data_IF_009235332218
#
_entry.id   IF_009235332218
#
_cell.length_a   1.000
_cell.length_b   1.000
_cell.length_c   1.000
_cell.angle_alpha   90.00
_cell.angle_beta   90.00
_cell.angle_gamma   90.00
#
_symmetry.space_group_name_H-M   'P 1'
#
loop_
_entity.id
_entity.type
_entity.pdbx_description
1 polymer ?
#
# COMPACT_ATOMS: atom_id res chain seq x y z
N UNK A 1 -23.47 18.81 -16.27
CA UNK A 1 -22.40 18.50 -15.73
C UNK A 1 -21.28 18.33 -17.88
N UNK A 2 -20.31 18.74 -17.57
CA UNK A 2 -19.34 18.81 -18.77
C UNK A 2 -17.80 17.92 -18.54
N UNK A 3 -18.08 17.23 -19.62
CA UNK A 3 -15.88 16.14 -19.12
C UNK A 3 -15.65 17.23 -20.79
N UNK A 4 -14.33 17.20 -20.67
CA UNK A 4 -13.94 18.11 -21.40
C UNK A 4 -12.59 17.23 -22.23
N UNK A 5 -12.30 17.68 -23.09
CA UNK A 5 -11.69 16.97 -24.00
C UNK A 5 -9.96 16.36 -23.06
N UNK A 6 -9.53 17.45 -22.33
CA UNK A 6 -8.88 17.23 -21.40
C UNK A 6 -8.76 16.31 -19.97
N UNK A 7 -9.93 15.44 -19.59
CA UNK A 7 -10.53 14.94 -18.60
C UNK A 7 -10.72 15.77 -17.57
N UNK A 8 -10.98 17.16 -17.42
CA UNK A 8 -11.84 18.25 -16.27
C UNK A 8 -13.21 17.92 -16.58
N UNK A 9 -13.66 17.53 -15.35
CA UNK A 9 -15.22 17.60 -14.98
C UNK A 9 -15.71 19.37 -14.71
N UNK A 10 -16.68 19.96 -15.49
CA UNK A 10 -17.32 21.03 -15.01
C UNK A 10 -19.02 20.79 -14.62
N UNK A 11 -18.77 21.66 -13.29
CA UNK A 11 -20.42 21.44 -13.07
C UNK A 11 -20.71 22.92 -13.86
N UNK A 12 -21.87 22.95 -14.51
CA UNK A 12 -22.32 24.51 -15.10
C UNK A 12 -23.39 24.70 -14.66
N UNK A 13 -24.01 25.98 -14.09
CA UNK A 13 -24.89 26.33 -13.47
C UNK A 13 -25.08 27.61 -14.37
N UNK A 14 -26.83 27.76 -14.91
CA UNK A 14 -27.04 28.57 -15.86
C UNK A 14 -27.99 29.29 -14.98
N UNK A 15 -27.98 30.86 -14.98
CA UNK A 15 -28.80 31.62 -14.27
C UNK A 15 -29.34 32.61 -15.03
N UNK A 16 -30.44 33.73 -14.96
CA UNK A 16 -31.28 34.41 -16.21
C UNK A 16 -31.08 35.88 -15.31
N UNK A 17 -30.74 36.95 -15.15
CA UNK A 17 -30.33 38.16 -14.17
C UNK A 17 -31.05 39.14 -15.45
N UNK A 18 -32.37 39.09 -15.28
CA UNK A 18 -33.38 40.37 -16.61
C UNK A 18 -33.74 41.28 -15.07
N UNK A 19 -33.44 42.66 -15.41
CA UNK A 19 -34.02 43.46 -14.57
C UNK A 19 -35.12 43.52 -15.49
N UNK A 20 -36.46 44.36 -14.43
CA UNK A 20 -37.84 44.66 -15.12
C UNK A 20 -37.78 45.75 -16.12
N UNK A 21 -36.76 46.83 -16.22
CA UNK A 21 -37.26 47.69 -17.09
C UNK A 21 -36.46 47.45 -18.10
N UNK A 22 -34.93 46.57 -18.46
CA UNK A 22 -34.70 46.95 -19.81
C UNK A 22 -34.69 45.28 -20.41
N UNK A 23 -34.88 45.61 -21.68
CA UNK A 23 -35.42 44.55 -22.11
C UNK A 23 -34.21 43.30 -22.63
N UNK A 24 -33.16 43.67 -21.55
CA UNK A 24 -31.76 42.24 -22.26
C UNK A 24 -31.94 41.67 -20.76
N UNK A 25 -32.13 40.63 -21.49
CA UNK A 25 -31.93 39.66 -20.46
C UNK A 25 -30.61 38.84 -20.53
N UNK A 26 -29.53 38.83 -19.47
CA UNK A 26 -28.53 38.57 -19.55
C UNK A 26 -28.26 36.89 -18.66
N UNK A 27 -27.31 36.11 -19.43
CA UNK A 27 -27.31 35.22 -18.63
C UNK A 27 -25.60 35.00 -17.82
N UNK A 28 -26.00 34.34 -17.03
CA UNK A 28 -25.00 34.70 -16.20
C UNK A 28 -24.70 33.01 -16.24
N UNK A 29 -23.63 32.24 -16.47
CA UNK A 29 -23.06 30.90 -16.37
C UNK A 29 -21.85 31.18 -15.62
N UNK A 30 -21.72 30.27 -14.75
CA UNK A 30 -20.84 29.51 -13.56
C UNK A 30 -20.12 28.44 -13.55
N UNK A 31 -18.91 28.17 -13.82
CA UNK A 31 -18.03 27.28 -14.23
C UNK A 31 -17.85 26.67 -13.05
N UNK A 32 -17.93 25.22 -11.79
CA UNK A 32 -17.28 25.00 -10.52
C UNK A 32 -16.09 23.61 -11.60
N UNK A 33 -15.28 23.93 -11.27
CA UNK A 33 -14.23 22.55 -11.37
C UNK A 33 -14.47 21.58 -10.60
N UNK A 34 -15.22 20.44 -10.78
CA UNK A 34 -15.48 19.23 -10.24
C UNK A 34 -15.06 18.03 -10.11
N UNK A 35 -13.96 18.06 -10.66
CA UNK A 35 -12.81 17.22 -11.17
C UNK A 35 -12.13 16.34 -9.88
N UNK A 36 -11.90 16.93 -8.64
CA UNK A 36 -11.22 16.20 -7.97
C UNK A 36 -12.33 15.27 -7.29
N UNK A 37 -13.45 15.88 -6.95
CA UNK A 37 -14.80 15.95 -6.74
C UNK A 37 -15.32 14.49 -7.01
N UNK A 38 -15.34 14.41 -8.17
CA UNK A 38 -15.79 13.12 -9.36
C UNK A 38 -14.52 12.29 -9.34
N UNK A 39 -13.45 12.54 -9.02
CA UNK A 39 -12.17 11.67 -8.88
C UNK A 39 -12.10 10.92 -7.47
N UNK A 40 -12.76 11.80 -6.58
CA UNK A 40 -12.95 11.04 -5.06
C UNK A 40 -13.84 10.29 -4.60
N UNK A 41 -15.17 10.45 -5.67
CA UNK A 41 -16.31 10.01 -5.53
C UNK A 41 -16.13 8.37 -6.29
N UNK A 42 -15.43 8.21 -7.48
CA UNK A 42 -14.85 7.08 -8.44
C UNK A 42 -13.83 6.00 -7.36
N UNK A 43 -13.13 6.74 -6.86
CA UNK A 43 -12.12 5.82 -6.14
C UNK A 43 -13.07 5.16 -4.53
N UNK A 44 -13.90 6.19 -4.07
CA UNK A 44 -14.82 5.86 -3.27
C UNK A 44 -16.18 4.52 -3.77
N UNK A 45 -16.03 4.86 -4.54
CA UNK A 45 -17.36 3.40 -5.51
C UNK A 45 -16.29 2.62 -5.84
N UNK A 46 -15.35 2.51 -6.16
CA UNK A 46 -14.67 1.37 -6.76
C UNK A 46 -13.94 0.43 -5.05
N UNK A 47 -13.59 1.39 -4.26
CA UNK A 47 -13.39 0.72 -2.91
C UNK A 47 -14.35 -0.09 -2.37
N UNK A 48 -16.10 0.49 -2.52
CA UNK A 48 -16.82 -0.27 -1.35
C UNK A 48 -17.08 -1.46 -2.56
N UNK A 49 -16.56 -1.57 -4.00
CA UNK A 49 -17.39 -2.47 -4.90
C UNK A 49 -15.86 -3.96 -4.45
N UNK A 50 -14.54 -2.99 -4.82
CA UNK A 50 -13.82 -3.90 -4.34
C UNK A 50 -13.67 -4.84 -3.12
N UNK A 51 -14.17 -4.09 -1.95
CA UNK A 51 -14.00 -4.40 -0.71
C UNK A 51 -15.09 -6.13 -0.36
N UNK A 52 -16.46 -5.44 -1.22
CA UNK A 52 -17.29 -6.24 -1.40
C UNK A 52 -17.27 -7.84 -2.15
N UNK A 53 -16.17 -7.56 -3.25
CA UNK A 53 -15.67 -8.56 -4.10
C UNK A 53 -14.83 -9.92 -3.14
N UNK A 54 -14.07 -9.18 -2.80
CA UNK A 54 -13.18 -9.64 -1.71
C UNK A 54 -13.32 -10.24 -0.55
N UNK A 55 -14.31 -9.80 0.07
CA UNK A 55 -15.05 -10.43 1.45
C UNK A 55 -16.01 -11.73 0.72
N UNK A 56 -16.70 -11.51 -0.55
CA UNK A 56 -17.69 -12.23 -0.84
C UNK A 56 -17.10 -13.65 -1.35
N UNK A 57 -15.78 -13.73 -1.95
CA UNK A 57 -15.03 -14.93 -2.72
C UNK A 57 -14.70 -15.58 -1.47
N UNK A 58 -14.38 -15.43 -0.63
CA UNK A 58 -13.60 -16.59 0.41
C UNK A 58 -15.04 -16.96 1.18
N UNK A 59 -15.96 -16.02 1.61
CA UNK A 59 -17.13 -16.49 2.67
C UNK A 59 -17.95 -17.90 1.03
N UNK A 60 -18.02 -17.08 0.30
CA UNK A 60 -18.39 -18.58 -0.82
C UNK A 60 -17.87 -19.59 -0.64
N UNK A 61 -16.23 -19.35 -1.18
CA UNK A 61 -15.44 -20.92 -0.76
C UNK A 61 -15.92 -21.26 0.49
N UNK A 62 -16.00 -20.58 1.93
CA UNK A 62 -16.04 -21.73 2.81
C UNK A 62 -17.37 -22.34 3.09
N UNK A 63 -18.76 -21.27 2.83
CA UNK A 63 -19.97 -21.87 2.37
C UNK A 63 -19.79 -23.41 1.82
N UNK A 64 -19.15 -23.31 0.41
CA UNK A 64 -19.48 -24.13 -0.64
C UNK A 64 -18.57 -25.46 0.40
N UNK A 65 -17.62 -25.53 0.76
CA UNK A 65 -16.90 -26.53 1.63
C UNK A 65 -17.57 -27.02 2.81
N UNK A 66 -18.39 -26.16 3.28
CA UNK A 66 -19.18 -26.49 4.37
C UNK A 66 -20.74 -27.26 3.63
N UNK A 67 -21.04 -26.98 2.63
CA UNK A 67 -22.10 -27.72 2.26
C UNK A 67 -21.56 -29.20 1.54
N UNK A 68 -20.24 -29.32 1.03
CA UNK A 68 -20.06 -30.41 0.73
C UNK A 68 -19.33 -31.66 1.61
N UNK A 69 -19.37 -30.84 3.10
CA UNK A 69 -18.78 -31.40 4.11
C UNK A 69 -20.40 -32.09 4.73
N UNK A 70 -21.24 -31.95 4.47
CA UNK A 70 -22.57 -31.45 5.23
C UNK A 70 -23.07 -32.93 3.88
N UNK A 71 -22.90 -33.21 2.96
CA UNK A 71 -23.27 -33.50 1.45
C UNK A 71 -22.66 -35.24 2.14
N UNK A 72 -22.02 -35.22 2.38
CA UNK A 72 -21.01 -36.89 2.69
C UNK A 72 -19.43 -36.51 2.65
N UNK A 73 -18.84 -35.72 2.72
CA UNK A 73 -17.48 -35.40 2.67
C UNK A 73 -17.23 -35.64 4.43
N UNK A 74 -17.89 -35.22 5.32
CA UNK A 74 -17.84 -35.43 6.49
C UNK A 74 -17.12 -37.47 6.69
N UNK A 75 -17.65 -38.08 6.28
CA UNK A 75 -17.84 -39.46 6.13
C UNK A 75 -16.33 -39.86 5.65
N UNK A 76 -15.53 -39.07 4.66
CA UNK A 76 -14.43 -39.76 4.31
C UNK A 76 -13.58 -38.37 5.03
N UNK A 77 -12.63 -39.44 5.92
CA UNK A 77 -11.31 -38.58 6.69
C UNK A 77 -10.54 -37.91 6.32
N UNK A 78 -10.34 -37.53 5.21
CA UNK A 78 -9.09 -37.04 4.00
C UNK A 78 -9.73 -36.22 3.24
N UNK A 79 -10.44 -36.30 2.93
CA UNK A 79 -11.46 -34.98 1.95
C UNK A 79 -11.90 -34.28 3.69
N UNK A 80 -11.89 -34.92 4.75
CA UNK A 80 -12.87 -33.66 5.59
C UNK A 80 -11.85 -32.85 5.98
N UNK A 81 -10.57 -33.68 6.61
CA UNK A 81 -9.37 -32.60 7.02
C UNK A 81 -9.03 -31.65 5.85
N UNK A 82 -8.91 -31.87 4.49
CA UNK A 82 -8.60 -31.15 3.25
C UNK A 82 -9.88 -30.03 3.27
N UNK A 83 -10.79 -30.37 3.56
CA UNK A 83 -12.01 -29.30 3.32
C UNK A 83 -11.89 -28.70 4.29
N UNK A 84 -11.61 -28.73 5.83
CA UNK A 84 -11.74 -27.79 7.21
C UNK A 84 -10.35 -27.42 6.86
N UNK A 85 -9.06 -27.58 6.55
CA UNK A 85 -7.93 -26.51 6.34
C UNK A 85 -7.96 -25.66 5.05
N UNK A 86 -8.76 -25.91 4.16
CA UNK A 86 -9.59 -25.01 3.44
C UNK A 86 -10.25 -24.00 3.68
N UNK A 87 -11.43 -24.23 4.71
CA UNK A 87 -12.46 -23.31 5.31
C UNK A 87 -11.39 -22.51 6.58
N UNK A 88 -10.28 -23.36 7.19
CA UNK A 88 -9.28 -22.32 7.63
C UNK A 88 -8.48 -21.12 7.17
N UNK A 89 -8.01 -21.51 6.07
CA UNK A 89 -7.36 -20.78 5.58
C UNK A 89 -7.88 -19.69 4.72
N UNK A 90 -9.31 -19.82 4.33
CA UNK A 90 -10.12 -18.95 4.30
C UNK A 90 -10.61 -17.76 5.16
N UNK A 91 -10.85 -18.13 6.48
CA UNK A 91 -11.13 -17.38 7.66
C UNK A 91 -9.99 -16.79 7.84
N UNK A 92 -8.95 -17.00 7.82
CA UNK A 92 -7.32 -16.60 8.27
C UNK A 92 -7.63 -15.33 7.07
N UNK A 93 -7.89 -15.44 5.86
CA UNK A 93 -7.53 -14.74 4.92
C UNK A 93 -9.08 -13.49 5.31
N UNK A 94 -9.93 -13.80 5.48
CA UNK A 94 -11.23 -12.31 5.93
C UNK A 94 -10.21 -12.15 7.24
N UNK A 95 -9.94 -12.41 7.66
CA UNK A 95 -9.28 -11.36 9.06
C UNK A 95 -8.46 -10.70 8.76
N UNK A 96 -7.67 -11.15 7.86
CA UNK A 96 -6.37 -10.26 7.57
C UNK A 96 -6.92 -9.09 6.14
N UNK A 97 -8.24 -9.19 5.84
CA UNK A 97 -8.61 -8.38 5.02
C UNK A 97 -9.20 -7.15 5.69
N UNK A 98 -10.19 -7.84 6.99
CA UNK A 98 -10.68 -6.79 8.18
C UNK A 98 -9.84 -6.33 8.61
N UNK A 99 -8.58 -6.53 9.37
CA UNK A 99 -7.81 -5.81 9.33
C UNK A 99 -7.04 -4.79 9.14
N UNK A 100 -6.45 -5.19 7.88
CA UNK A 100 -5.95 -4.13 6.57
C UNK A 100 -6.69 -3.07 6.23
N UNK A 101 -8.29 -3.41 6.34
CA UNK A 101 -9.51 -2.47 6.04
C UNK A 101 -9.79 -1.45 7.58
N UNK A 102 -9.57 -2.11 8.67
CA UNK A 102 -9.42 -1.35 9.73
C UNK A 102 -8.52 -0.28 9.65
N UNK A 103 -6.81 -0.75 9.57
CA UNK A 103 -6.10 -0.39 9.90
C UNK A 103 -6.03 1.26 8.36
N UNK A 104 -6.74 0.49 7.41
CA UNK A 104 -6.24 2.17 6.24
C UNK A 104 -7.33 3.16 6.88
N UNK A 105 -7.96 2.42 6.79
CA UNK A 105 -9.66 3.35 7.20
C UNK A 105 -9.11 4.50 8.85
N UNK A 106 -8.81 3.91 9.59
CA UNK A 106 -8.04 4.89 10.67
C UNK A 106 -6.64 5.61 10.11
N UNK A 107 -5.90 5.25 9.73
CA UNK A 107 -5.09 6.22 9.21
C UNK A 107 -5.39 6.62 8.11
N UNK A 108 -6.63 6.90 7.23
CA UNK A 108 -7.05 7.84 6.29
C UNK A 108 -8.10 8.63 7.32
N UNK A 109 -8.76 8.75 7.87
CA UNK A 109 -9.60 9.50 9.14
C UNK A 109 -9.17 10.27 10.16
N UNK A 110 -7.69 10.08 9.82
CA UNK A 110 -6.49 10.71 10.87
C UNK A 110 -6.69 10.23 12.01
N UNK A 111 -7.25 9.63 12.58
CA UNK A 111 -7.17 8.82 14.00
C UNK A 111 -6.02 8.27 14.38
N UNK A 112 -4.78 7.74 13.75
CA UNK A 112 -3.87 7.45 13.87
C UNK A 112 -2.94 8.29 13.75
N UNK A 113 -2.92 9.07 15.44
CA UNK A 113 -1.68 9.82 15.48
C UNK A 113 -0.11 8.93 15.29
N UNK A 114 0.59 9.31 14.30
CA UNK A 114 1.72 8.71 14.32
C UNK A 114 2.90 9.35 15.47
N UNK A 115 3.64 8.19 16.41
CA UNK A 115 4.26 8.65 17.24
C UNK A 115 5.57 9.46 16.42
N UNK A 116 5.98 10.45 17.06
CA UNK A 116 7.11 11.39 16.90
C UNK A 116 8.17 10.70 17.85
N UNK A 117 8.57 10.28 17.47
CA UNK A 117 9.90 9.86 18.51
C UNK A 117 11.62 9.96 17.86
N UNK A 118 12.51 10.45 18.77
CA UNK A 118 13.99 10.06 17.95
C UNK A 118 14.02 8.79 17.60
N UNK A 119 14.28 8.32 16.20
CA UNK A 119 14.66 7.05 15.63
C UNK A 119 15.90 6.29 14.95
N UNK A 120 16.43 5.37 15.07
CA UNK A 120 17.48 4.63 14.01
C UNK A 120 16.67 4.25 13.45
N UNK A 121 16.91 4.51 12.31
CA UNK A 121 16.33 2.94 11.53
C UNK A 121 17.21 1.98 11.14
N UNK A 122 17.99 1.35 11.52
CA UNK A 122 19.14 0.15 11.71
C UNK A 122 18.49 -0.63 12.64
N UNK A 123 17.72 -0.26 13.95
CA UNK A 123 16.57 -0.57 14.58
C UNK A 123 15.63 -1.29 13.77
N UNK A 124 15.11 -0.42 13.34
CA UNK A 124 13.72 -0.84 12.69
C UNK A 124 14.25 -1.89 11.40
N UNK A 125 15.42 -2.17 10.86
CA UNK A 125 16.10 -3.03 9.87
C UNK A 125 16.21 -4.43 10.29
N UNK A 126 16.85 -4.22 12.20
CA UNK A 126 17.37 -5.29 12.94
C UNK A 126 15.65 -6.13 13.11
N UNK A 127 15.43 -5.45 13.55
CA UNK A 127 14.03 -6.10 14.79
C UNK A 127 12.94 -6.36 13.46
N UNK A 128 13.04 -5.95 12.47
CA UNK A 128 11.78 -6.58 10.97
C UNK A 128 12.73 -7.90 10.55
N UNK A 129 13.97 -7.84 10.15
CA UNK A 129 14.99 -8.79 9.47
C UNK A 129 15.06 -10.38 10.42
N UNK A 130 15.20 -10.02 12.17
CA UNK A 130 14.52 -11.04 12.96
C UNK A 130 13.20 -11.62 12.62
N UNK A 131 12.22 -10.94 12.66
CA UNK A 131 10.75 -11.07 12.28
C UNK A 131 10.58 -12.15 11.46
N UNK A 132 10.95 -11.76 10.25
CA UNK A 132 10.94 -12.21 8.68
C UNK A 132 11.57 -13.23 8.49
N UNK A 133 12.79 -13.05 8.61
CA UNK A 133 13.69 -14.98 8.95
C UNK A 133 13.45 -16.07 8.66
N UNK A 134 12.60 -16.52 9.80
CA UNK A 134 12.06 -17.79 9.63
C UNK A 134 11.17 -17.90 7.94
N UNK A 135 10.30 -16.76 7.48
CA UNK A 135 9.55 -16.89 6.49
C UNK A 135 10.85 -16.64 5.14
N UNK A 136 11.77 -16.17 5.14
CA UNK A 136 12.28 -16.07 4.10
C UNK A 136 13.25 -17.73 4.04
N UNK A 137 14.01 -18.42 5.43
CA UNK A 137 14.23 -19.61 5.43
C UNK A 137 13.68 -20.47 4.92
N UNK A 138 12.35 -20.73 5.28
CA UNK A 138 11.53 -21.74 4.90
C UNK A 138 11.44 -21.59 3.39
N UNK A 139 11.74 -20.09 2.31
CA UNK A 139 11.75 -20.52 1.17
C UNK A 139 13.10 -20.65 0.58
N UNK A 140 14.09 -20.92 1.48
CA UNK A 140 15.67 -20.99 1.25
C UNK A 140 16.42 -19.61 0.35
N UNK A 141 15.59 -18.65 0.94
CA UNK A 141 16.06 -17.03 0.24
C UNK A 141 17.13 -16.35 1.05
N UNK A 142 17.91 -16.19 0.54
CA UNK A 142 19.40 -14.96 0.93
C UNK A 142 18.65 -13.83 1.34
N UNK A 143 18.07 -13.53 2.46
CA UNK A 143 18.01 -12.39 3.42
C UNK A 143 19.34 -11.54 3.62
N UNK A 144 19.67 -10.07 3.34
CA UNK A 144 20.88 -9.94 3.40
C UNK A 144 20.45 -8.07 3.96
N UNK A 145 21.16 -7.56 5.15
CA UNK A 145 20.84 -6.30 5.80
C UNK A 145 22.32 -5.93 4.88
N UNK A 146 22.29 -3.97 4.27
CA UNK A 146 23.09 -3.53 4.28
C UNK A 146 22.86 -1.68 4.64
N UNK A 147 23.39 -2.30 6.06
CA UNK A 147 22.86 -0.50 6.90
C UNK A 147 24.46 0.46 7.25
N UNK A 148 24.19 1.59 6.33
CA UNK A 148 25.42 2.76 6.23
C UNK A 148 25.45 2.65 8.28
N UNK A 149 26.56 2.91 8.75
CA UNK A 149 26.83 2.87 10.33
C UNK A 149 26.54 4.55 10.42
N UNK A 150 26.36 5.36 9.38
CA UNK A 150 26.10 6.81 9.55
C UNK A 150 25.15 7.29 9.36
N UNK A 151 23.81 6.52 9.66
CA UNK A 151 22.70 7.30 9.29
C UNK A 151 22.17 8.35 10.42
N UNK A 152 21.27 9.08 9.72
CA UNK A 152 20.86 10.31 10.30
C UNK A 152 19.74 9.77 11.80
N UNK A 153 19.29 10.54 12.15
CA UNK A 153 17.85 10.25 13.07
C UNK A 153 16.67 10.64 12.27
N UNK A 154 16.02 9.95 12.56
CA UNK A 154 14.30 10.16 12.00
C UNK A 154 13.41 10.78 13.11
N UNK A 155 12.40 11.41 12.92
CA UNK A 155 11.25 11.78 13.83
C UNK A 155 10.19 10.49 13.08
N UNK A 156 9.86 9.20 13.89
CA UNK A 156 8.64 8.68 13.46
C UNK A 156 8.48 7.85 14.16
N UNK A 157 7.44 7.10 14.28
CA UNK A 157 6.56 5.58 14.65
C UNK A 157 7.02 4.38 14.24
N UNK A 158 8.38 3.76 15.06
CA UNK A 158 8.95 2.61 15.19
C UNK A 158 8.20 1.05 15.25
N UNK A 159 6.90 1.38 15.39
CA UNK A 159 6.05 0.24 15.39
C UNK A 159 5.74 0.32 13.63
N UNK A 160 5.43 1.33 13.01
CA UNK A 160 4.66 2.04 12.13
C UNK A 160 5.65 1.49 10.96
N UNK A 161 7.23 1.85 11.26
CA UNK A 161 8.12 1.80 10.14
C UNK A 161 8.71 0.28 9.94
N UNK A 162 8.08 -0.53 11.31
CA UNK A 162 8.53 -1.92 11.25
C UNK A 162 7.40 -2.22 10.43
N UNK A 163 6.10 -2.07 10.65
CA UNK A 163 5.21 -2.43 9.59
C UNK A 163 5.52 -2.33 7.95
N UNK A 164 5.65 -1.02 7.54
CA UNK A 164 5.96 -0.86 6.55
C UNK A 164 7.11 -2.07 5.50
N UNK A 165 8.44 -2.17 6.37
CA UNK A 165 9.59 -2.85 6.02
C UNK A 165 8.65 -4.62 6.17
N UNK A 166 8.10 -5.10 7.13
CA UNK A 166 7.51 -6.06 6.81
C UNK A 166 6.51 -6.64 6.18
N UNK A 167 5.62 -5.42 5.35
CA UNK A 167 4.81 -5.97 4.49
C UNK A 167 5.81 -5.79 3.34
N UNK A 168 6.96 -4.85 2.96
CA UNK A 168 8.05 -4.85 2.07
C UNK A 168 8.68 -5.87 1.76
N UNK A 169 9.00 -6.74 2.87
CA UNK A 169 9.91 -7.53 2.68
C UNK A 169 8.74 -9.29 2.76
N UNK A 170 7.26 -9.28 3.26
CA UNK A 170 6.50 -10.23 2.80
C UNK A 170 6.47 -10.33 1.34
N UNK A 171 6.22 -9.43 0.99
CA UNK A 171 5.60 -8.92 -0.57
C UNK A 171 7.13 -9.57 -1.34
N UNK A 172 8.27 -9.35 -1.17
CA UNK A 172 9.28 -9.93 -1.94
C UNK A 172 9.32 -11.31 -1.78
N UNK A 173 9.12 -11.67 -0.59
CA UNK A 173 9.18 -13.46 -0.08
C UNK A 173 8.13 -14.08 -0.86
N UNK A 174 6.82 -13.46 -1.40
CA UNK A 174 5.83 -14.17 -2.20
C UNK A 174 6.30 -14.40 -3.14
N UNK A 175 6.93 -12.87 -4.01
CA UNK A 175 7.09 -12.94 -5.29
C UNK A 175 8.75 -13.13 -5.85
N UNK A 176 9.13 -13.44 -5.02
CA UNK A 176 10.78 -14.18 -5.73
C UNK A 176 10.88 -16.27 -5.58
N UNK A 177 10.84 -16.37 -6.23
CA UNK A 177 11.20 -17.67 -6.77
C UNK A 177 11.54 -17.98 -5.39
N UNK A 178 11.89 -19.70 -5.19
CA UNK A 178 12.65 -20.45 -4.11
C UNK A 178 14.47 -20.34 -4.03
N UNK A 179 14.95 -19.93 -3.35
CA UNK A 179 16.53 -19.68 -3.65
C UNK A 179 16.78 -18.71 -3.67
N UNK A 180 16.12 -17.57 -4.28
CA UNK A 180 16.02 -15.96 -4.47
C UNK A 180 16.97 -15.16 -3.37
N UNK A 181 17.01 -14.55 -4.05
CA UNK A 181 18.14 -13.15 -3.55
C UNK A 181 17.02 -11.79 -2.65
N UNK A 182 16.70 -11.35 -1.39
CA UNK A 182 16.13 -10.18 -0.97
C UNK A 182 17.41 -9.33 -0.55
N UNK A 183 17.58 -8.44 -0.64
CA UNK A 183 18.49 -7.16 0.19
C UNK A 183 17.81 -5.82 0.46
N UNK A 184 17.65 -5.95 1.56
CA UNK A 184 17.01 -4.52 2.57
C UNK A 184 18.41 -3.73 2.53
N UNK A 185 18.65 -2.28 2.23
CA UNK A 185 19.42 -1.15 2.25
C UNK A 185 18.87 0.29 2.89
N UNK A 186 19.88 0.16 3.57
CA UNK A 186 19.37 1.59 4.28
C UNK A 186 20.81 2.77 4.51
N UNK A 187 20.81 3.68 3.37
CA UNK A 187 21.66 4.42 3.09
C UNK A 187 21.01 6.18 3.34
N UNK A 188 22.49 6.93 4.00
CA UNK A 188 22.05 8.54 3.88
C UNK A 188 21.93 9.16 2.28
N UNK A 189 21.02 10.29 2.52
CA UNK A 189 20.61 10.78 1.00
C UNK A 189 20.75 11.85 1.25
N UNK A 190 20.86 13.14 0.62
CA UNK A 190 20.47 14.39 0.91
C UNK A 190 18.77 14.65 0.23
N UNK A 191 18.12 15.43 1.16
CA UNK A 191 17.03 15.64 0.87
C UNK A 191 16.94 16.54 -0.01
N UNK A 192 16.50 16.89 -1.29
CA UNK A 192 16.35 18.10 -1.88
C UNK A 192 14.28 18.24 -1.85
N UNK A 193 14.23 18.13 -0.60
CA UNK A 193 12.98 19.05 -0.36
C UNK A 193 12.69 20.47 0.01
N UNK A 194 12.35 20.97 -1.18
CA UNK A 194 11.95 22.63 -1.20
C UNK A 194 12.37 23.50 -0.23
N UNK A 195 13.58 24.37 -0.91
CA UNK A 195 14.60 25.18 -0.07
C UNK A 195 13.63 25.79 0.90
N UNK A 196 13.96 25.84 2.10
CA UNK A 196 13.41 26.62 3.62
C UNK A 196 14.89 26.71 3.87
N UNK A 197 14.72 27.94 4.30
CA UNK A 197 15.91 28.91 5.07
C UNK A 197 17.30 28.32 5.75
N UNK A 198 16.95 27.26 5.54
CA UNK A 198 17.22 26.25 7.12
C UNK A 198 18.90 24.83 6.29
N UNK A 199 18.83 25.36 4.69
CA UNK A 199 20.30 24.33 4.42
C UNK A 199 19.96 23.21 3.52
N UNK A 200 20.69 22.60 3.18
CA UNK A 200 20.20 21.04 2.95
C UNK A 200 19.47 19.97 3.66
N UNK A 201 18.76 19.44 3.80
CA UNK A 201 18.41 18.50 4.40
C UNK A 201 18.72 17.21 4.44
N UNK A 202 19.30 16.56 5.22
CA UNK A 202 19.46 14.97 5.17
C UNK A 202 17.89 14.60 5.62
N UNK A 203 17.74 13.10 4.53
CA UNK A 203 17.62 11.71 4.83
C UNK A 203 17.93 10.70 4.82
N UNK A 204 17.06 9.56 5.17
CA UNK A 204 17.09 8.08 4.90
C UNK A 204 16.28 7.32 3.53
N UNK A 205 17.37 6.86 2.81
CA UNK A 205 16.32 5.91 1.59
C UNK A 205 17.00 4.49 1.78
N UNK A 206 15.64 3.86 2.53
CA UNK A 206 15.46 2.79 2.93
C UNK A 206 14.77 1.74 1.87
N UNK A 207 15.55 0.67 1.03
CA UNK A 207 15.34 -0.14 -0.11
C UNK A 207 15.48 -1.47 0.43
N UNK A 208 14.09 -1.88 -0.39
CA UNK A 208 13.88 -3.29 -0.37
C UNK A 208 14.01 -3.51 -1.80
N UNK A 209 14.80 -5.23 -1.94
CA UNK A 209 15.35 -5.20 -3.24
C UNK A 209 15.21 -6.81 -3.59
N UNK A 210 14.58 -7.29 -4.43
CA UNK A 210 14.37 -8.73 -4.62
C UNK A 210 15.01 -9.27 -5.68
N UNK A 211 14.74 -10.46 -6.02
CA UNK A 211 15.40 -11.11 -7.66
C UNK A 211 14.22 -11.76 -8.31
N UNK A 212 13.26 -11.51 -7.60
CA UNK A 212 11.72 -11.88 -7.86
C UNK A 212 11.19 -12.09 -9.61
N UNK A 213 9.81 -11.97 -9.64
CA UNK A 213 8.91 -11.98 -11.15
C UNK A 213 9.12 -10.26 -11.70
N UNK A 214 9.31 -9.46 -10.64
CA UNK A 214 9.29 -8.02 -10.92
C UNK A 214 8.03 -7.40 -11.10
N UNK A 215 7.48 -6.25 -11.20
CA UNK A 215 6.63 -4.98 -11.88
C UNK A 215 6.78 -4.63 -12.94
N UNK A 216 5.66 -5.22 -14.26
CA UNK A 216 6.01 -4.32 -15.33
C UNK A 216 5.62 -2.75 -15.47
N UNK A 217 6.58 -1.84 -15.75
CA UNK A 217 6.45 -0.65 -15.89
C UNK A 217 5.35 0.11 -15.77
N UNK A 218 4.22 -0.44 -16.66
CA UNK A 218 2.99 0.17 -16.47
C UNK A 218 2.18 0.16 -15.36
N UNK A 219 2.31 -0.83 -14.64
CA UNK A 219 2.06 -1.53 -13.30
C UNK A 219 2.45 -0.51 -11.65
N UNK A 220 3.25 -0.39 -12.17
CA UNK A 220 4.41 0.18 -10.93
C UNK A 220 3.81 1.37 -10.32
N UNK A 221 3.02 2.28 -10.94
CA UNK A 221 2.44 3.51 -10.31
C UNK A 221 0.94 2.99 -9.62
N UNK A 222 0.98 2.07 -10.16
CA UNK A 222 -0.64 1.28 -9.82
C UNK A 222 -0.18 0.66 -8.35
N UNK A 223 0.34 -0.30 -8.10
CA UNK A 223 0.89 -1.08 -6.82
C UNK A 223 0.41 -0.50 -5.97
N UNK A 224 0.58 0.67 -5.55
CA UNK A 224 0.52 1.53 -4.68
C UNK A 224 -1.67 1.73 -3.98
N UNK A 225 -2.33 1.82 -5.23
CA UNK A 225 -3.40 1.91 -4.85
C UNK A 225 -4.04 0.29 -4.77
N UNK A 226 -5.26 0.94 -3.90
CA UNK A 226 -6.14 -0.21 -3.09
C UNK A 226 -6.54 -1.37 -3.97
N UNK A 227 -6.51 -2.80 -2.99
CA UNK A 227 -6.81 -3.80 -3.73
C UNK A 227 -6.14 -4.39 -5.63
N UNK A 228 -5.27 -3.39 -5.81
CA UNK A 228 -4.27 -3.66 -6.74
C UNK A 228 -3.81 -4.50 -7.18
N UNK A 229 -3.70 -5.34 -7.92
CA UNK A 229 -2.67 -6.82 -8.11
C UNK A 229 -2.39 -6.47 -9.71
N UNK A 230 -1.18 -7.01 -9.93
CA UNK A 230 -0.81 -7.32 -11.31
C UNK A 230 -1.48 -8.51 -11.77
N UNK A 231 -1.35 -9.79 -11.11
CA UNK A 231 -1.83 -11.08 -11.54
C UNK A 231 -2.87 -11.44 -10.36
N UNK A 232 -4.05 -11.50 -10.42
CA UNK A 232 -4.98 -11.85 -9.63
C UNK A 232 -5.44 -12.73 -9.32
N UNK A 233 -4.72 -13.89 -9.88
CA UNK A 233 -4.96 -15.24 -9.50
C UNK A 233 -3.79 -16.07 -8.72
N UNK A 234 -2.55 -15.53 -9.15
CA UNK A 234 -1.54 -15.81 -8.35
C UNK A 234 -1.08 -15.21 -6.83
N UNK A 235 -1.69 -13.94 -7.07
CA UNK A 235 -1.72 -13.15 -5.79
C UNK A 235 -3.05 -13.55 -4.88
N UNK A 236 -4.26 -13.95 -5.18
CA UNK A 236 -4.97 -14.89 -4.23
C UNK A 236 -4.10 -16.09 -3.74
N UNK A 237 -3.54 -16.97 -4.53
CA UNK A 237 -3.00 -17.92 -3.88
C UNK A 237 -1.82 -17.79 -3.06
N UNK A 238 -1.16 -16.65 -3.59
CA UNK A 238 -0.07 -16.42 -2.40
C UNK A 238 -0.66 -15.82 -1.04
N UNK A 239 -2.56 -15.09 -0.68
CA UNK A 239 -2.66 -15.23 0.21
C UNK A 239 -2.69 -13.23 0.10
N UNK A 240 -2.26 -12.82 -1.09
CA UNK A 240 -2.04 -11.57 -1.13
C UNK A 240 -3.35 -10.74 -0.63
N UNK A 241 -3.63 -9.40 0.10
CA UNK A 241 -5.01 -8.93 0.13
C UNK A 241 -5.19 -7.67 -0.92
N UNK A 242 -4.20 -7.40 -1.64
CA UNK A 242 -4.30 -6.27 -2.14
C UNK A 242 -4.02 -4.57 -1.46
N UNK A 243 -4.18 -4.74 -0.12
CA UNK A 243 -4.19 -3.36 0.67
C UNK A 243 -2.73 -3.19 1.34
N UNK A 244 -1.40 -4.01 1.77
CA UNK A 244 -0.96 -3.95 1.90
C UNK A 244 0.39 -2.96 1.47
N UNK A 245 0.23 -2.74 0.27
CA UNK A 245 1.28 -1.95 -0.42
C UNK A 245 0.29 -0.33 -0.50
N UNK A 246 -0.54 -0.18 -0.18
CA UNK A 246 -2.04 0.89 0.39
C UNK A 246 -1.48 1.51 1.70
N UNK A 247 -1.06 0.67 2.53
CA UNK A 247 -1.31 0.61 3.91
C UNK A 247 0.42 1.37 4.00
N UNK A 248 1.85 0.98 3.59
CA UNK A 248 2.71 1.18 3.37
C UNK A 248 3.09 2.51 2.73
N UNK A 249 2.06 3.11 2.10
CA UNK A 249 2.08 4.12 1.18
C UNK A 249 1.93 5.51 2.00
N UNK A 250 0.48 5.19 3.22
CA UNK A 250 -0.32 6.02 3.95
C UNK A 250 0.80 6.03 5.38
N UNK A 251 1.52 5.04 5.65
CA UNK A 251 2.36 5.35 6.63
C UNK A 251 3.33 5.95 6.59
N UNK A 252 3.99 6.28 4.88
CA UNK A 252 5.31 7.23 4.99
C UNK A 252 5.02 8.03 4.28
N UNK A 253 3.71 8.44 3.97
CA UNK A 253 3.21 9.72 3.92
C UNK A 253 3.22 10.40 5.31
N UNK A 254 2.87 9.81 6.16
CA UNK A 254 2.55 10.16 7.21
C UNK A 254 3.53 10.54 8.24
N UNK A 255 4.57 10.05 7.49
CA UNK A 255 6.12 10.32 8.17
C UNK A 255 6.88 11.41 7.40
N UNK A 256 6.04 12.52 6.47
CA UNK A 256 6.60 13.45 5.91
C UNK A 256 7.15 12.60 4.33
N UNK A 257 7.57 11.20 4.55
CA UNK A 257 8.54 10.63 3.49
C UNK A 257 7.09 10.25 1.85
N UNK A 258 8.26 9.38 0.59
CA UNK A 258 7.82 9.39 -0.28
C UNK A 258 8.35 7.99 -0.63
N UNK A 259 7.09 7.43 -1.02
CA UNK A 259 7.65 5.72 -1.78
C UNK A 259 7.81 5.35 -2.66
N UNK A 260 8.48 4.75 -3.93
CA UNK A 260 8.39 4.37 -5.44
C UNK A 260 8.79 2.98 -5.54
N UNK A 261 8.80 2.38 -6.81
CA UNK A 261 8.76 1.20 -6.97
C UNK A 261 9.83 0.76 -8.40
N UNK A 262 10.80 0.50 -9.12
CA UNK A 262 11.61 0.13 -10.12
C UNK A 262 12.21 -1.26 -10.06
N UNK A 263 12.20 -1.23 -11.22
CA UNK A 263 12.60 -2.54 -11.70
C UNK A 263 13.92 -3.03 -11.46
N UNK A 264 14.45 -4.06 -11.14
CA UNK A 264 15.30 -5.02 -10.63
C UNK A 264 15.98 -5.41 -11.62
N UNK A 265 17.52 -5.56 -12.42
CA UNK A 265 18.16 -5.91 -13.66
C UNK A 265 18.65 -7.07 -13.06
N UNK A 266 18.76 -8.51 -13.61
CA UNK A 266 17.81 -8.82 -14.68
C UNK A 266 16.23 -8.78 -14.55
N UNK A 267 16.05 -9.15 -13.16
CA UNK A 267 14.59 -9.59 -12.79
C UNK A 267 14.25 -9.18 -11.04
N UNK A 268 13.20 -8.72 -11.12
CA UNK A 268 12.73 -8.45 -9.38
C UNK A 268 12.16 -7.04 -9.51
N UNK A 269 11.91 -6.45 -8.43
CA UNK A 269 11.80 -5.12 -7.96
C UNK A 269 12.63 -4.47 -6.62
N UNK A 270 12.23 -3.07 -6.86
CA UNK A 270 13.20 -2.26 -5.84
C UNK A 270 12.15 -1.35 -5.25
N UNK A 271 11.51 -1.63 -4.06
CA UNK A 271 10.78 -0.55 -3.43
C UNK A 271 11.88 0.59 -2.59
N UNK A 272 11.51 1.69 -2.77
CA UNK A 272 12.65 3.04 -2.46
C UNK A 272 11.49 3.78 -1.64
N UNK A 273 11.58 3.80 -0.17
CA UNK A 273 11.27 5.04 0.62
C UNK A 273 12.32 5.75 1.01
N UNK A 274 11.97 6.86 1.07
CA UNK A 274 12.43 8.06 1.63
C UNK A 274 11.88 8.58 3.07
N UNK A 275 12.75 9.06 3.87
CA UNK A 275 12.01 9.36 5.26
C UNK A 275 13.13 10.72 5.77
N UNK A 276 12.52 11.79 5.75
CA UNK A 276 13.01 12.93 6.17
C UNK A 276 13.94 13.15 7.75
N UNK A 277 14.84 13.64 7.49
CA UNK A 277 15.80 13.46 8.90
C UNK A 277 15.53 14.94 9.24
N UNK A 278 15.60 14.69 10.99
CA UNK A 278 15.90 15.68 11.84
C UNK A 278 17.13 17.01 11.41
N UNK A 279 16.94 17.84 11.22
CA UNK A 279 17.91 19.19 11.10
C UNK A 279 19.08 18.98 12.12
N UNK A 280 19.90 18.94 11.64
CA UNK A 280 20.90 18.43 12.58
C UNK A 280 21.50 19.75 13.67
N UNK A 281 21.26 20.24 14.83
CA UNK A 281 21.29 21.26 15.17
C UNK A 281 22.80 21.44 15.33
N UNK A 282 22.90 22.62 14.93
CA UNK A 282 24.48 23.09 14.67
C UNK A 282 24.82 23.29 15.80
N UNK A 283 25.63 23.00 16.97
CA UNK A 283 26.07 23.70 17.71
C UNK A 283 27.25 24.58 17.62
#
# INVERSE_FOLDING_TARGET
EIVLTNGRCLNVEASVAGGEQDNEACAVLVFHDITELRRLEHIRKDFVANVSHELRTPLTSIKGYVEALLDGGKDDPETSVRFLDIILKQSDRLNLILEDLLQLSKIESGQVQFKQEPLQIGSVVDRTIAMIKPLADKKHHRLRAQVDADLPIINGDQERLVQVLANLLDNAIKYTPEGGQITVAAQRIPVLAHRTADGPRTGVELTVTDTGIGIPEKDRPRVFERFYRVDKARSRELGGTGLGLAIVKHIVEGHGGQIRVEGNVPNGSRFVVRLPAEPEERD
#
